data_IF_758783661761
#
_entry.id   IF_758783661761
#
_cell.length_a   1.000
_cell.length_b   1.000
_cell.length_c   1.000
_cell.angle_alpha   90.00
_cell.angle_beta   90.00
_cell.angle_gamma   90.00
#
_symmetry.space_group_name_H-M   'P 1'
#
loop_
_entity.id
_entity.type
_entity.pdbx_description
1 polymer ?
#
# COMPACT_ATOMS: atom_id res chain seq x y z
N UNK A 1 -0.31 -5.23 23.66
CA UNK A 1 0.75 -5.74 23.22
C UNK A 1 1.83 -6.32 24.24
N UNK A 2 2.58 -5.45 24.41
CA UNK A 2 3.77 -5.16 25.27
C UNK A 2 3.17 -5.32 26.93
N UNK A 3 2.37 -4.57 27.27
CA UNK A 3 1.24 -5.33 28.22
C UNK A 3 1.34 -7.20 28.92
N UNK A 4 0.67 -7.06 27.71
CA UNK A 4 0.26 -8.44 27.14
C UNK A 4 1.09 -9.99 27.54
N UNK A 5 2.49 -9.40 26.90
CA UNK A 5 3.62 -10.25 27.01
C UNK A 5 4.57 -10.28 28.41
N UNK A 6 4.39 -9.02 28.85
CA UNK A 6 5.20 -9.05 29.90
C UNK A 6 4.22 -9.90 31.44
N UNK A 7 2.92 -9.63 30.95
CA UNK A 7 1.97 -10.45 31.99
C UNK A 7 1.68 -12.07 32.07
N UNK A 8 2.02 -12.96 30.72
CA UNK A 8 2.17 -13.97 30.46
C UNK A 8 3.30 -14.34 31.04
N UNK A 9 4.47 -13.35 30.45
CA UNK A 9 5.94 -13.79 31.37
C UNK A 9 5.66 -13.87 32.98
N UNK A 10 5.15 -13.05 33.90
CA UNK A 10 5.10 -12.99 35.15
C UNK A 10 3.98 -14.29 35.50
N UNK A 11 3.16 -14.58 34.45
CA UNK A 11 2.38 -15.89 35.30
C UNK A 11 3.16 -17.20 35.26
N UNK A 12 3.87 -17.08 34.45
CA UNK A 12 4.52 -18.58 34.46
C UNK A 12 6.18 -18.08 34.69
N UNK A 13 6.59 -17.69 35.14
CA UNK A 13 7.77 -17.46 36.55
C UNK A 13 8.90 -17.03 35.65
N UNK A 14 8.85 -16.66 34.54
CA UNK A 14 9.87 -16.43 33.43
C UNK A 14 10.15 -14.88 33.36
N UNK A 15 11.21 -14.42 32.96
CA UNK A 15 11.90 -13.25 32.78
C UNK A 15 12.19 -12.94 31.70
N UNK A 16 11.04 -11.80 31.13
CA UNK A 16 11.31 -10.90 29.75
C UNK A 16 12.13 -9.64 29.55
N UNK A 17 13.12 -10.07 28.51
CA UNK A 17 13.69 -8.83 28.08
C UNK A 17 12.86 -8.81 26.38
N UNK A 18 12.25 -7.69 26.45
CA UNK A 18 11.52 -7.07 24.99
C UNK A 18 12.41 -5.80 25.08
N UNK A 19 12.50 -5.85 23.25
CA UNK A 19 13.32 -4.80 22.73
C UNK A 19 11.80 -4.10 21.47
N UNK A 20 11.08 -3.31 21.68
CA UNK A 20 10.47 -2.50 20.32
C UNK A 20 10.99 -1.76 19.64
N UNK A 21 10.99 -1.93 18.04
CA UNK A 21 11.22 -1.20 17.35
C UNK A 21 10.21 -0.76 16.34
N UNK A 22 9.75 0.02 15.79
CA UNK A 22 9.23 0.74 15.15
C UNK A 22 9.33 0.93 13.56
N UNK A 23 9.32 0.17 13.06
CA UNK A 23 10.03 0.02 11.53
C UNK A 23 9.40 1.11 10.52
N UNK A 24 8.16 1.07 10.96
CA UNK A 24 7.30 2.11 9.97
C UNK A 24 5.79 2.32 10.29
N UNK A 25 5.42 3.51 10.20
CA UNK A 25 4.27 3.85 10.87
C UNK A 25 2.92 3.90 9.16
N UNK A 26 1.77 3.15 10.60
CA UNK A 26 0.50 3.20 9.62
C UNK A 26 0.42 4.32 9.35
N UNK A 27 -0.48 4.62 7.52
CA UNK A 27 -1.14 5.16 7.23
C UNK A 27 -2.40 5.05 6.45
N UNK A 28 -3.14 6.46 5.97
CA UNK A 28 -4.11 6.27 5.02
C UNK A 28 -4.62 7.28 4.13
N UNK A 29 -4.91 6.89 3.16
CA UNK A 29 -4.74 7.76 1.68
C UNK A 29 -6.65 7.94 2.17
N UNK A 30 -7.05 8.76 1.72
CA UNK A 30 -8.45 9.20 1.76
C UNK A 30 -8.68 8.91 -0.23
N UNK A 31 -9.98 8.56 -0.65
CA UNK A 31 -10.57 8.17 -1.62
C UNK A 31 -10.48 9.46 -2.79
N UNK A 32 -10.27 10.54 -2.00
CA UNK A 32 -9.67 12.38 -3.19
C UNK A 32 -8.77 12.12 -3.16
N UNK A 33 -7.57 11.68 -1.93
CA UNK A 33 -6.24 11.77 -2.71
C UNK A 33 -5.96 11.65 -4.08
N UNK A 34 -5.14 12.43 -4.41
CA UNK A 34 -4.87 12.72 -6.24
C UNK A 34 -4.09 11.16 -6.59
N UNK A 35 -2.95 10.50 -6.06
CA UNK A 35 -2.46 9.45 -6.18
C UNK A 35 -3.50 8.18 -6.26
N UNK A 36 -5.02 8.26 -5.41
CA UNK A 36 -6.15 7.51 -5.21
C UNK A 36 -6.50 7.37 -6.67
N UNK A 37 -7.21 8.75 -6.69
CA UNK A 37 -7.80 9.11 -8.13
C UNK A 37 -6.69 8.67 -9.11
N UNK A 38 -5.87 8.91 -9.04
CA UNK A 38 -4.88 8.80 -10.71
C UNK A 38 -4.70 7.28 -10.83
N UNK A 39 -4.91 6.34 -10.43
CA UNK A 39 -5.01 4.52 -9.93
C UNK A 39 -6.09 4.34 -10.58
N UNK A 40 -7.11 5.33 -9.91
CA UNK A 40 -8.38 4.52 -10.16
C UNK A 40 -9.06 4.55 -11.79
N UNK A 41 -8.50 6.15 -12.25
CA UNK A 41 -8.91 6.26 -13.53
C UNK A 41 -8.24 5.59 -14.65
N UNK A 42 -6.96 5.07 -14.09
CA UNK A 42 -6.03 4.23 -14.70
C UNK A 42 -6.61 2.61 -15.13
N UNK A 43 -6.77 2.38 -14.01
CA UNK A 43 -7.33 1.38 -13.72
C UNK A 43 -8.68 0.49 -15.02
N UNK A 44 -10.07 1.92 -14.79
CA UNK A 44 -10.90 2.11 -15.40
C UNK A 44 -10.60 1.78 -16.97
N UNK A 45 -9.58 2.92 -17.59
CA UNK A 45 -9.49 3.09 -18.84
C UNK A 45 -8.87 1.51 -19.51
N UNK A 46 -8.37 1.21 -18.46
CA UNK A 46 -7.64 -0.78 -18.45
C UNK A 46 -8.76 -1.58 -18.38
N UNK A 47 -9.90 -1.16 -18.28
CA UNK A 47 -10.76 -2.34 -18.19
C UNK A 47 -10.87 -3.01 -16.58
N UNK A 48 -10.46 -2.45 -15.77
CA UNK A 48 -10.39 -3.19 -14.27
C UNK A 48 -11.17 -2.30 -13.28
N UNK A 49 -11.91 -3.07 -12.96
CA UNK A 49 -12.85 -2.12 -11.86
C UNK A 49 -12.22 -2.20 -10.20
N UNK A 50 -11.92 -1.14 -10.02
CA UNK A 50 -10.74 -0.59 -8.77
C UNK A 50 -11.54 -1.10 -7.34
N UNK A 51 -11.01 -1.30 -6.67
CA UNK A 51 -11.73 -1.91 -5.13
C UNK A 51 -10.43 -1.02 -4.59
N UNK A 52 -10.79 -0.22 -3.43
CA UNK A 52 -9.95 0.39 -2.85
C UNK A 52 -9.87 -0.71 -1.34
N UNK A 53 -9.15 -1.36 -0.42
CA UNK A 53 -9.11 -1.68 0.61
C UNK A 53 -7.80 -1.96 1.13
N UNK A 54 -7.79 -2.15 2.31
CA UNK A 54 -6.71 -1.89 3.50
C UNK A 54 -6.12 -2.75 4.14
N UNK A 55 -4.71 -2.68 3.60
CA UNK A 55 -3.90 -4.05 3.61
C UNK A 55 -3.15 -4.03 5.25
N UNK A 56 -3.41 -5.07 6.13
CA UNK A 56 -2.57 -5.46 7.29
C UNK A 56 -0.62 -4.98 7.23
N UNK A 57 0.00 -5.42 6.08
CA UNK A 57 1.18 -5.63 5.97
C UNK A 57 1.76 -4.63 5.76
N UNK A 58 3.29 -4.43 5.98
CA UNK A 58 4.17 -2.98 5.92
C UNK A 58 4.41 -3.47 4.57
N UNK A 59 4.88 -1.59 3.33
CA UNK A 59 5.49 -2.10 2.42
C UNK A 59 6.12 -0.26 2.34
N UNK A 60 6.96 -0.32 1.53
CA UNK A 60 7.72 0.99 0.73
C UNK A 60 6.80 2.07 1.14
N UNK A 61 5.61 2.23 0.44
CA UNK A 61 4.26 3.02 0.72
C UNK A 61 4.34 3.74 2.17
N UNK A 62 4.34 3.09 2.80
CA UNK A 62 3.89 3.49 4.61
C UNK A 62 5.33 4.42 4.60
N UNK A 63 6.72 4.40 4.46
CA UNK A 63 7.72 5.31 4.58
C UNK A 63 7.45 6.30 3.71
N UNK A 64 7.52 5.99 2.28
CA UNK A 64 6.97 7.18 1.55
C UNK A 64 6.09 8.29 1.86
N UNK A 65 4.99 7.63 1.84
CA UNK A 65 3.99 8.69 2.91
C UNK A 65 4.19 9.15 4.08
N UNK A 66 5.39 8.58 4.71
CA UNK A 66 5.24 9.07 6.38
C UNK A 66 6.33 10.59 5.49
N UNK A 67 7.21 10.25 5.17
CA UNK A 67 8.26 11.24 4.28
C UNK A 67 7.45 12.48 3.79
N UNK A 68 5.85 12.39 3.63
CA UNK A 68 5.20 13.18 2.87
C UNK A 68 4.93 12.87 1.39
N UNK A 69 5.47 12.32 0.47
CA UNK A 69 5.04 11.18 -0.87
C UNK A 69 3.89 10.56 -0.82
N UNK A 70 2.94 11.15 -1.30
CA UNK A 70 1.51 10.35 -1.24
C UNK A 70 1.94 9.50 -2.26
N UNK A 71 2.11 7.56 -1.96
CA UNK A 71 2.08 7.02 -2.68
C UNK A 71 1.00 5.36 -2.60
N UNK A 72 0.50 5.08 -3.24
CA UNK A 72 -0.84 3.74 -2.99
C UNK A 72 -0.05 2.73 -3.74
N UNK A 73 -0.51 1.80 -2.93
CA UNK A 73 -0.15 0.31 -3.50
C UNK A 73 -0.97 -0.32 -4.62
N UNK A 74 -0.79 -0.58 -5.52
CA UNK A 74 -1.32 -1.15 -6.51
C UNK A 74 -1.15 -2.82 -6.27
N UNK A 75 -2.46 -4.40 -6.05
CA UNK A 75 -2.21 -5.44 -6.14
C UNK A 75 -2.26 -5.95 -7.52
N UNK A 76 -1.10 -7.12 -7.47
CA UNK A 76 -1.20 -7.63 -8.85
C UNK A 76 -2.22 -8.98 -8.98
N UNK A 77 -2.63 -9.53 -8.02
CA UNK A 77 -3.91 -10.36 -7.91
C UNK A 77 -2.42 -11.29 -8.03
N UNK A 78 -1.97 -12.08 -6.67
CA UNK A 78 -1.12 -13.11 -6.24
C UNK A 78 -1.75 -13.60 -5.32
N UNK A 79 -1.79 -14.99 -5.51
CA UNK A 79 -2.39 -16.06 -4.41
C UNK A 79 -1.13 -16.05 -3.77
N UNK A 80 -1.72 -16.94 -2.51
CA UNK A 80 -0.83 -17.38 -1.48
C UNK A 80 0.37 -16.83 -1.52
N UNK A 81 0.62 -15.46 -0.91
CA UNK A 81 1.39 -14.48 -0.70
C UNK A 81 2.30 -14.90 0.36
N UNK A 82 3.51 -14.70 0.46
CA UNK A 82 4.27 -15.04 1.63
C UNK A 82 4.03 -16.91 1.84
N UNK A 83 3.88 -18.25 0.73
CA UNK A 83 4.09 -19.62 0.72
C UNK A 83 4.63 -19.82 0.24
N UNK A 84 4.86 -21.35 -0.03
CA UNK A 84 5.53 -22.17 -1.29
C UNK A 84 4.89 -22.17 -2.27
N UNK A 85 3.22 -22.03 -1.68
CA UNK A 85 2.20 -22.15 -3.32
C UNK A 85 1.70 -20.80 -3.62
N UNK A 86 2.39 -19.20 -3.18
CA UNK A 86 2.36 -18.60 -4.42
C UNK A 86 2.77 -18.31 -5.41
N UNK A 87 1.77 -17.88 -6.42
CA UNK A 87 1.42 -17.75 -7.44
C UNK A 87 0.91 -16.69 -8.41
N UNK A 88 0.86 -16.17 -9.55
CA UNK A 88 0.57 -15.29 -10.16
C UNK A 88 0.13 -15.63 -11.53
N UNK A 89 -1.05 -15.88 -12.16
CA UNK A 89 -1.43 -15.73 -13.18
C UNK A 89 -0.64 -14.76 -14.09
N UNK A 90 -0.29 -15.50 -15.38
CA UNK A 90 0.21 -14.96 -16.31
C UNK A 90 -0.46 -13.77 -17.20
N UNK A 91 -2.11 -13.70 -17.61
CA UNK A 91 -3.09 -12.20 -17.50
C UNK A 91 -2.64 -11.40 -16.85
N UNK A 92 -2.64 -11.82 -15.52
CA UNK A 92 -3.08 -10.89 -14.54
C UNK A 92 -1.57 -9.64 -14.56
N UNK A 93 -0.27 -10.61 -14.33
CA UNK A 93 1.16 -9.57 -14.23
C UNK A 93 0.77 -8.84 -16.23
N UNK A 94 0.54 -9.39 -17.26
CA UNK A 94 0.10 -8.55 -18.24
C UNK A 94 -0.83 -6.99 -18.25
N UNK A 95 -1.87 -7.85 -17.06
CA UNK A 95 -2.93 -6.63 -16.95
C UNK A 95 -2.21 -5.25 -16.08
N UNK A 96 -1.33 -5.31 -14.73
CA UNK A 96 -0.57 -5.14 -14.14
C UNK A 96 0.44 -4.05 -14.96
N UNK A 97 0.76 -4.80 -16.01
CA UNK A 97 2.04 -3.84 -16.85
C UNK A 97 1.35 -2.95 -17.86
N UNK A 98 -0.35 -3.03 -18.30
CA UNK A 98 -1.20 -2.40 -18.78
C UNK A 98 -1.37 -1.12 -17.95
N UNK A 99 -1.84 -1.39 -16.62
CA UNK A 99 -2.59 -0.34 -15.08
C UNK A 99 -1.40 0.79 -15.32
N UNK A 100 -0.20 0.03 -15.66
CA UNK A 100 1.07 0.42 -14.94
C UNK A 100 1.69 1.72 -16.12
N UNK A 101 1.52 1.73 -17.20
CA UNK A 101 1.73 2.32 -18.30
C UNK A 101 0.59 3.43 -18.35
N UNK A 102 -0.86 3.17 -18.02
CA UNK A 102 -2.03 3.72 -18.17
C UNK A 102 -1.70 4.79 -16.98
N UNK A 103 -1.06 4.57 -15.79
CA UNK A 103 -0.72 5.63 -14.60
C UNK A 103 0.48 6.72 -15.35
N UNK A 104 1.56 6.15 -15.72
CA UNK A 104 2.39 6.75 -16.31
C UNK A 104 1.72 7.97 -17.21
N UNK A 105 0.75 7.28 -18.30
CA UNK A 105 0.29 8.13 -19.24
C UNK A 105 -0.87 9.04 -18.50
N UNK A 106 -1.24 9.06 -17.91
CA UNK A 106 -2.43 10.15 -17.20
C UNK A 106 -1.54 10.90 -16.24
N UNK A 107 -0.54 10.73 -15.43
CA UNK A 107 -0.24 11.17 -14.58
C UNK A 107 0.20 12.48 -14.35
N UNK A 108 0.26 13.17 -15.53
CA UNK A 108 1.05 14.51 -15.83
C UNK A 108 -0.29 15.37 -15.55
N UNK A 109 -1.82 14.71 -15.99
CA UNK A 109 -3.15 15.54 -15.96
C UNK A 109 -3.56 15.47 -14.20
N UNK A 110 -2.89 14.75 -13.89
CA UNK A 110 -2.78 15.19 -12.29
C UNK A 110 -1.87 16.05 -11.29
N UNK A 111 -0.96 15.38 -11.80
CA UNK A 111 -0.11 16.58 -11.62
C UNK A 111 -0.20 18.35 -11.70
N UNK A 112 -0.74 18.48 -12.64
CA UNK A 112 -0.82 20.16 -13.72
C UNK A 112 -1.52 20.86 -12.58
N UNK A 113 -2.63 20.36 -11.68
CA UNK A 113 -3.15 21.18 -10.53
C UNK A 113 -3.21 21.51 -9.59
N UNK A 114 -1.72 21.06 -9.24
CA UNK A 114 -1.12 21.58 -8.24
C UNK A 114 -0.18 23.03 -8.40
N UNK A 115 0.06 23.57 -9.39
CA UNK A 115 1.00 24.59 -9.94
C UNK A 115 -0.27 26.34 -10.07
N UNK A 116 -1.15 26.12 -10.08
CA UNK A 116 -2.22 26.81 -10.44
C UNK A 116 -3.16 27.51 -8.75
N UNK A 117 -2.54 26.83 -7.74
CA UNK A 117 -3.08 27.95 -6.23
C UNK A 117 -1.80 28.78 -5.71
N UNK A 118 -1.16 29.09 -6.92
CA UNK A 118 0.00 30.21 -5.89
C UNK A 118 -0.16 31.61 -7.04
N UNK A 119 -0.98 32.60 -7.21
CA UNK A 119 -1.10 33.68 -7.63
C UNK A 119 -2.41 34.44 -7.24
#
# INVERSE_FOLDING_TARGET
LVDALHLGAGEVGTDLQLEVVTEYRRYRLGSRAAVVRLAKAAAEEVGITPRLQVAGGGADANILNERGLPTVNLTTGMWGIHSAGESLALRDLVKLTELVMEVVRLAPAFVSRRGRKAG
#
